data_IF_016959504088
#
_entry.id   IF_016959504088
#
_cell.length_a   1.000
_cell.length_b   1.000
_cell.length_c   1.000
_cell.angle_alpha   90.00
_cell.angle_beta   90.00
_cell.angle_gamma   90.00
#
_symmetry.space_group_name_H-M   'P 1'
#
loop_
_entity.id
_entity.type
_entity.pdbx_description
1 polymer ?
#
# COMPACT_ATOMS: atom_id res chain seq x y z
N UNK A 1 46.86 21.88 18.84
CA UNK A 1 45.65 20.31 18.30
C UNK A 1 45.88 19.40 18.93
N UNK A 2 45.63 18.56 19.91
CA UNK A 2 45.28 16.87 19.96
C UNK A 2 45.32 16.30 19.60
N UNK A 3 45.62 15.48 19.18
CA UNK A 3 45.61 14.25 17.76
C UNK A 3 44.07 13.50 17.28
N UNK A 4 43.93 13.56 18.90
CA UNK A 4 42.12 13.00 18.61
C UNK A 4 41.26 14.26 18.20
N UNK A 5 41.44 15.02 18.19
CA UNK A 5 40.52 16.48 17.79
C UNK A 5 40.69 16.11 15.79
N UNK A 6 41.94 16.51 15.82
CA UNK A 6 42.14 16.29 14.30
C UNK A 6 41.73 14.88 13.62
N UNK A 7 42.15 13.66 14.53
CA UNK A 7 41.42 12.57 13.73
C UNK A 7 39.94 12.42 13.64
N UNK A 8 39.19 13.04 14.89
CA UNK A 8 37.36 12.85 14.68
C UNK A 8 37.08 13.76 13.51
N UNK A 9 37.93 15.38 13.46
CA UNK A 9 37.94 16.06 12.19
C UNK A 9 37.60 15.40 10.78
N UNK A 10 39.01 14.58 10.50
CA UNK A 10 38.96 14.10 9.85
C UNK A 10 37.93 13.24 9.13
N UNK A 11 37.22 12.03 10.53
CA UNK A 11 36.71 11.16 10.25
C UNK A 11 35.25 11.84 10.17
N UNK A 12 35.05 13.00 10.45
CA UNK A 12 33.67 13.73 10.18
C UNK A 12 33.31 14.62 8.47
N UNK A 13 34.72 14.83 8.13
CA UNK A 13 35.06 16.06 7.06
C UNK A 13 35.61 14.78 5.56
N UNK A 14 35.73 13.55 5.63
CA UNK A 14 35.99 12.93 4.86
C UNK A 14 34.77 12.34 4.11
N UNK A 15 34.39 13.15 2.91
CA UNK A 15 33.22 12.51 2.13
C UNK A 15 34.39 11.78 0.58
N UNK A 16 32.85 11.41 -0.05
CA UNK A 16 32.85 10.59 -1.03
C UNK A 16 31.67 10.78 -2.21
N UNK A 17 32.29 10.74 -3.27
CA UNK A 17 30.91 10.52 -4.53
C UNK A 17 30.56 9.30 -4.59
N UNK A 18 29.43 9.26 -4.35
CA UNK A 18 28.19 8.06 -4.36
C UNK A 18 28.18 7.31 -6.11
N UNK A 19 28.67 6.05 -5.55
CA UNK A 19 28.60 5.02 -6.83
C UNK A 19 26.99 5.04 -7.70
N UNK A 20 26.93 5.02 -9.09
CA UNK A 20 25.79 4.78 -9.78
C UNK A 20 24.67 3.87 -9.40
N UNK A 21 25.85 2.22 -8.72
CA UNK A 21 24.86 1.49 -8.37
C UNK A 21 24.25 1.45 -6.82
N UNK A 22 25.09 2.33 -5.95
CA UNK A 22 24.43 2.44 -4.80
C UNK A 22 23.42 3.66 -5.04
N UNK A 23 23.34 4.69 -5.48
CA UNK A 23 22.22 5.78 -5.91
C UNK A 23 21.00 5.02 -6.37
N UNK A 24 20.86 3.57 -7.46
CA UNK A 24 20.17 2.90 -7.87
C UNK A 24 19.59 2.36 -6.85
N UNK A 25 20.11 1.64 -5.95
CA UNK A 25 19.59 1.14 -5.16
C UNK A 25 18.69 1.74 -3.78
N UNK A 26 18.94 2.94 -4.00
CA UNK A 26 18.36 4.17 -3.02
C UNK A 26 17.44 4.52 -3.82
N UNK A 27 17.22 4.62 -5.07
CA UNK A 27 15.82 4.39 -5.69
C UNK A 27 14.97 3.63 -6.21
N UNK A 28 15.84 2.36 -6.18
CA UNK A 28 14.57 0.96 -6.40
C UNK A 28 14.30 0.46 -5.33
N UNK A 29 13.23 1.36 -4.95
CA UNK A 29 12.39 1.02 -3.47
C UNK A 29 11.55 -0.54 -3.31
N UNK A 30 11.28 -1.01 -4.29
CA UNK A 30 10.92 -2.53 -4.54
C UNK A 30 11.71 -3.12 -4.71
N UNK A 31 12.70 -3.10 -4.79
CA UNK A 31 14.02 -3.85 -5.29
C UNK A 31 13.20 -5.24 -6.26
N UNK A 32 12.51 -3.87 -7.64
CA UNK A 32 12.61 -4.73 -9.21
C UNK A 32 13.89 -4.82 -9.97
N UNK A 33 14.43 -4.21 -9.77
CA UNK A 33 16.10 -3.92 -10.32
C UNK A 33 15.58 -3.27 -11.67
N UNK A 34 14.67 -2.62 -11.79
CA UNK A 34 14.25 -0.95 -12.91
C UNK A 34 13.58 -0.22 -11.67
N UNK A 35 13.76 1.00 -12.42
CA UNK A 35 12.79 2.20 -11.88
C UNK A 35 11.54 2.50 -12.26
N UNK A 36 10.66 2.13 -11.43
CA UNK A 36 9.26 2.91 -12.45
C UNK A 36 9.11 4.21 -12.26
N UNK A 37 8.01 4.74 -13.33
CA UNK A 37 7.81 6.19 -13.22
C UNK A 37 7.39 6.81 -12.17
N UNK A 38 7.07 6.22 -10.33
CA UNK A 38 7.05 7.26 -9.35
C UNK A 38 8.17 7.00 -9.10
N UNK A 39 9.83 6.21 -8.90
CA UNK A 39 11.25 6.09 -8.77
C UNK A 39 11.53 7.46 -9.79
N UNK A 40 11.90 7.42 -11.07
CA UNK A 40 12.00 7.95 -12.24
C UNK A 40 11.57 9.51 -11.49
N UNK A 41 10.11 10.06 -11.12
CA UNK A 41 9.99 11.34 -10.44
C UNK A 41 10.88 11.55 -9.38
N UNK A 42 11.22 10.21 -8.45
CA UNK A 42 11.89 10.93 -7.49
C UNK A 42 13.58 11.35 -7.74
N UNK A 43 14.15 10.30 -8.85
CA UNK A 43 15.13 10.65 -9.30
C UNK A 43 15.14 12.22 -10.21
N UNK A 44 14.25 11.98 -11.05
CA UNK A 44 14.22 13.80 -11.66
C UNK A 44 13.90 14.93 -10.50
N UNK A 45 13.34 14.61 -9.20
CA UNK A 45 13.60 15.68 -8.21
C UNK A 45 14.74 16.03 -7.88
N UNK A 46 15.32 15.40 -7.68
CA UNK A 46 17.33 15.14 -7.50
C UNK A 46 17.99 15.76 -8.33
N UNK A 47 17.97 15.36 -9.56
CA UNK A 47 18.60 15.81 -10.99
C UNK A 47 18.17 17.52 -11.09
N UNK A 48 16.53 17.85 -10.96
CA UNK A 48 16.73 19.12 -11.28
C UNK A 48 16.52 20.07 -10.62
N UNK A 49 16.50 21.77 -10.94
CA UNK A 49 15.80 22.23 -10.05
C UNK A 49 13.97 22.22 -9.74
N UNK A 50 13.89 22.44 -8.42
CA UNK A 50 12.35 22.64 -7.92
C UNK A 50 11.81 23.94 -8.25
N UNK A 51 10.46 24.21 -8.76
CA UNK A 51 9.29 23.40 -8.87
C UNK A 51 9.26 22.20 -10.40
N UNK A 52 9.69 21.16 -9.98
CA UNK A 52 9.69 20.24 -11.12
C UNK A 52 8.46 20.19 -12.15
N UNK A 53 8.81 20.53 -13.62
CA UNK A 53 8.05 20.69 -14.29
C UNK A 53 8.01 19.53 -15.14
N UNK A 54 6.69 19.36 -15.93
CA UNK A 54 6.60 17.90 -17.59
C UNK A 54 7.87 18.50 -17.80
N UNK A 55 7.89 19.71 -18.87
CA UNK A 55 9.52 19.96 -19.68
C UNK A 55 10.65 19.09 -19.22
N UNK A 56 10.75 19.32 -17.48
CA UNK A 56 12.22 18.14 -16.79
C UNK A 56 11.69 16.72 -16.82
N UNK A 57 10.46 16.90 -16.67
CA UNK A 57 10.33 14.72 -16.52
C UNK A 57 10.50 14.39 -17.86
N UNK A 58 10.06 15.22 -18.96
CA UNK A 58 10.22 14.27 -20.16
C UNK A 58 11.30 15.02 -21.02
N UNK A 59 12.17 15.40 -20.35
CA UNK A 59 13.75 16.04 -20.64
C UNK A 59 14.67 14.43 -20.31
N UNK A 60 14.20 14.10 -18.80
CA UNK A 60 14.77 12.90 -18.64
C UNK A 60 14.22 11.81 -19.64
N UNK A 61 12.96 10.98 -19.83
CA UNK A 61 12.52 10.47 -20.27
C UNK A 61 13.10 10.35 -21.73
N UNK A 62 13.08 11.12 -22.43
CA UNK A 62 14.01 10.98 -23.61
C UNK A 62 15.49 10.83 -23.52
N UNK A 63 16.14 11.45 -22.52
CA UNK A 63 17.66 11.11 -22.47
C UNK A 63 17.43 9.65 -22.22
N UNK A 64 17.16 8.96 -21.18
CA UNK A 64 16.84 7.61 -20.95
C UNK A 64 16.70 6.68 -22.07
N UNK A 65 15.80 7.23 -23.21
CA UNK A 65 15.16 6.64 -24.52
C UNK A 65 16.46 6.16 -25.33
N UNK A 66 17.12 7.78 -25.14
CA UNK A 66 18.36 7.68 -26.23
C UNK A 66 19.11 6.81 -25.94
N UNK A 67 19.38 7.38 -24.16
CA UNK A 67 20.76 6.08 -23.86
C UNK A 67 20.10 4.61 -24.36
N UNK A 68 19.00 4.22 -24.19
CA UNK A 68 18.47 2.72 -24.46
C UNK A 68 19.50 2.13 -25.89
N UNK A 69 19.02 3.37 -26.65
CA UNK A 69 19.64 2.90 -28.23
C UNK A 69 21.15 2.90 -27.97
N UNK A 70 21.89 3.33 -27.39
CA UNK A 70 23.12 3.27 -27.34
C UNK A 70 23.57 2.04 -26.59
N UNK A 71 23.01 1.60 -25.19
CA UNK A 71 23.18 0.40 -24.70
C UNK A 71 22.83 -0.92 -25.41
N UNK A 72 21.40 -0.88 -26.21
CA UNK A 72 21.77 -2.06 -26.65
C UNK A 72 20.60 -1.74 -28.33
N UNK A 73 21.57 -1.80 -29.22
CA UNK A 73 21.46 -1.34 -30.46
C UNK A 73 19.86 -2.51 -31.32
N UNK A 74 19.69 -3.58 -30.83
CA UNK A 74 19.00 -4.65 -31.24
C UNK A 74 18.13 -4.98 -30.35
N UNK A 75 17.44 -3.99 -29.59
CA UNK A 75 15.92 -4.20 -29.15
C UNK A 75 15.37 -5.55 -28.53
N UNK A 76 15.84 -6.60 -28.37
CA UNK A 76 15.43 -7.22 -27.57
C UNK A 76 15.44 -7.53 -25.59
N UNK A 77 14.47 -6.54 -25.18
CA UNK A 77 14.56 -6.65 -23.87
C UNK A 77 13.30 -7.68 -23.63
N UNK A 78 14.36 -8.69 -23.05
CA UNK A 78 12.83 -9.80 -22.63
C UNK A 78 12.65 -9.10 -21.71
N UNK A 79 11.54 -8.72 -21.29
CA UNK A 79 10.13 -8.25 -20.65
C UNK A 79 10.66 -9.62 -19.81
N UNK A 80 11.16 -9.47 -18.82
CA UNK A 80 11.03 -10.60 -17.21
C UNK A 80 9.78 -10.16 -16.74
N UNK A 81 9.17 -11.22 -16.54
CA UNK A 81 7.62 -11.87 -16.34
C UNK A 81 7.77 -11.46 -15.02
N UNK A 82 8.01 -9.82 -14.58
CA UNK A 82 7.01 -9.57 -13.05
C UNK A 82 6.33 -8.53 -13.89
N UNK A 83 5.59 -8.86 -12.86
CA UNK A 83 4.38 -7.38 -12.88
C UNK A 83 4.48 -6.32 -12.60
N UNK A 84 5.46 -5.45 -13.36
CA UNK A 84 5.54 -3.89 -13.07
C UNK A 84 4.63 -3.55 -13.74
N UNK A 85 4.06 -2.03 -13.00
CA UNK A 85 3.29 -1.44 -14.01
C UNK A 85 4.40 -0.38 -14.91
N UNK A 86 3.14 -0.22 -16.52
CA UNK A 86 3.87 0.23 -17.47
C UNK A 86 4.21 1.82 -17.02
N UNK A 87 4.92 2.53 -18.09
CA UNK A 87 5.16 3.30 -17.84
C UNK A 87 4.35 3.87 -18.82
N UNK A 88 3.80 5.58 -18.09
CA UNK A 88 2.96 6.35 -18.91
C UNK A 88 3.50 7.17 -20.46
N UNK A 89 4.57 6.93 -20.33
CA UNK A 89 5.26 7.38 -21.34
C UNK A 89 5.61 5.89 -22.63
N UNK A 90 5.03 6.24 -23.77
CA UNK A 90 5.13 4.94 -24.29
C UNK A 90 6.70 5.30 -25.51
N UNK A 91 7.37 3.62 -25.01
CA UNK A 91 8.45 3.39 -25.61
C UNK A 91 9.39 4.12 -24.72
N UNK A 92 9.53 3.87 -23.24
CA UNK A 92 9.97 4.04 -22.39
C UNK A 92 11.00 2.53 -22.03
N UNK A 93 12.51 2.42 -22.30
CA UNK A 93 13.06 1.23 -21.86
C UNK A 93 12.84 0.86 -19.95
N UNK A 94 12.95 -0.39 -20.06
CA UNK A 94 13.03 -1.04 -18.33
C UNK A 94 14.25 0.24 -17.81
N UNK A 95 13.93 0.67 -17.20
CA UNK A 95 15.36 1.04 -16.62
C UNK A 95 16.17 1.10 -15.28
N UNK A 96 17.44 -0.12 -15.97
CA UNK A 96 18.07 -0.67 -15.03
C UNK A 96 19.30 0.13 -14.88
N UNK A 97 20.22 -0.85 -13.62
CA UNK A 97 21.48 -0.20 -13.26
C UNK A 97 22.39 -0.36 -14.52
N UNK A 98 22.39 -1.35 -15.71
CA UNK A 98 23.00 -1.13 -16.15
C UNK A 98 22.65 0.13 -17.64
N UNK A 99 21.80 0.90 -17.72
CA UNK A 99 21.20 1.43 -18.81
C UNK A 99 21.83 3.01 -18.00
N UNK A 100 21.63 2.87 -16.67
CA UNK A 100 22.08 4.41 -15.89
C UNK A 100 23.46 4.47 -16.40
N UNK A 101 24.37 3.10 -15.83
CA UNK A 101 25.50 2.92 -16.27
C UNK A 101 26.37 3.56 -17.69
N UNK A 102 25.75 2.76 -18.29
CA UNK A 102 25.76 3.01 -20.00
C UNK A 102 25.63 4.57 -20.66
N UNK A 103 25.23 5.58 -19.66
CA UNK A 103 24.46 6.69 -19.79
C UNK A 103 25.33 7.75 -20.14
N UNK A 104 26.47 7.96 -20.47
CA UNK A 104 27.27 9.26 -19.95
C UNK A 104 26.41 10.56 -19.92
N UNK A 105 25.76 10.67 -20.69
CA UNK A 105 25.03 12.21 -19.89
C UNK A 105 24.21 12.03 -18.37
N UNK A 106 23.60 11.10 -18.62
CA UNK A 106 22.84 10.92 -17.37
C UNK A 106 23.82 10.82 -16.16
N UNK A 107 24.76 9.84 -15.99
CA UNK A 107 25.65 9.80 -15.14
C UNK A 107 26.62 10.82 -14.69
N UNK A 108 27.09 11.98 -15.70
CA UNK A 108 27.40 13.39 -15.77
C UNK A 108 26.60 13.99 -14.35
N UNK A 109 25.23 14.26 -15.24
CA UNK A 109 24.10 14.78 -14.36
C UNK A 109 23.89 14.54 -12.75
N UNK A 110 23.86 12.77 -12.63
CA UNK A 110 23.61 12.43 -11.64
C UNK A 110 24.90 12.54 -10.16
N UNK A 111 26.18 12.77 -10.57
CA UNK A 111 27.59 13.07 -10.45
C UNK A 111 27.53 14.30 -9.87
N UNK A 112 27.28 14.86 -10.56
CA UNK A 112 26.60 17.00 -10.11
C UNK A 112 25.69 16.85 -9.08
N UNK A 113 24.40 16.10 -9.32
CA UNK A 113 23.19 16.54 -8.61
C UNK A 113 23.11 15.94 -7.34
N UNK A 114 23.95 15.22 -7.16
CA UNK A 114 24.04 14.26 -5.78
C UNK A 114 24.95 14.61 -4.59
N UNK A 115 24.97 14.65 -3.16
CA UNK A 115 25.62 15.05 -2.42
C UNK A 115 26.70 14.10 -2.22
N UNK A 116 27.76 14.61 -1.80
CA UNK A 116 28.89 13.91 -1.25
C UNK A 116 28.13 13.11 0.17
N UNK A 117 28.92 11.66 -0.06
CA UNK A 117 28.49 11.01 0.96
C UNK A 117 29.97 10.59 2.01
N UNK A 118 29.25 10.62 3.32
CA UNK A 118 30.50 10.59 4.08
C UNK A 118 31.29 9.10 3.97
N UNK A 119 32.49 9.25 4.17
CA UNK A 119 33.13 7.94 4.01
C UNK A 119 33.21 7.30 6.13
N UNK A 120 33.29 7.98 6.61
CA UNK A 120 33.12 7.24 7.84
C UNK A 120 31.46 7.15 8.49
N UNK A 121 30.72 6.49 9.45
CA UNK A 121 29.92 6.65 9.96
C UNK A 121 30.28 7.69 11.11
N UNK A 122 29.12 8.53 10.94
CA UNK A 122 29.33 9.18 12.54
C UNK A 122 27.76 10.02 12.37
N UNK A 123 27.37 10.48 13.96
CA UNK A 123 26.43 11.23 14.03
C UNK A 123 26.53 12.41 14.85
N UNK A 124 26.04 13.52 14.32
CA UNK A 124 26.19 14.90 15.27
C UNK A 124 24.87 15.36 15.45
N UNK A 125 24.74 15.30 16.75
CA UNK A 125 23.19 15.62 17.12
C UNK A 125 22.82 16.95 17.03
N UNK A 126 21.91 17.29 15.62
CA UNK A 126 21.65 18.47 14.94
C UNK A 126 20.06 18.66 15.16
N UNK A 127 19.64 19.86 15.00
CA UNK A 127 18.15 20.03 15.02
C UNK A 127 17.75 20.00 13.61
N UNK A 128 18.00 19.99 12.52
CA UNK A 128 18.26 20.02 11.32
C UNK A 128 17.44 18.08 10.12
N UNK A 129 17.16 17.85 11.26
CA UNK A 129 16.55 16.21 11.28
C UNK A 129 14.97 15.99 10.92
N UNK A 130 14.42 17.24 10.81
CA UNK A 130 13.29 16.94 10.68
C UNK A 130 12.82 17.86 10.02
N UNK A 131 11.66 17.67 8.75
CA UNK A 131 10.97 18.18 7.82
C UNK A 131 9.33 18.42 8.27
N UNK A 132 9.22 19.43 8.79
CA UNK A 132 7.61 19.87 8.77
C UNK A 132 6.69 20.15 7.90
N UNK A 133 5.65 19.52 6.90
CA UNK A 133 5.24 20.08 5.50
C UNK A 133 3.57 20.35 5.81
N UNK A 134 3.07 21.26 5.82
CA UNK A 134 1.25 21.30 6.09
C UNK A 134 0.72 21.27 4.89
N UNK A 135 -0.17 19.97 4.52
CA UNK A 135 -0.72 19.72 3.29
C UNK A 135 -1.88 20.71 2.96
N UNK A 136 -2.23 21.19 2.35
CA UNK A 136 -3.19 22.21 2.05
C UNK A 136 -4.22 21.39 0.89
N UNK A 137 -5.15 21.61 0.67
CA UNK A 137 -6.07 21.38 -0.72
C UNK A 137 -5.55 21.79 -2.11
N UNK A 138 -4.63 22.56 -2.24
CA UNK A 138 -4.21 23.43 -3.05
C UNK A 138 -2.98 22.16 -4.08
N UNK A 139 -3.38 21.28 -5.09
CA UNK A 139 -2.26 20.18 -5.71
C UNK A 139 -1.09 20.84 -6.13
N UNK A 140 -0.86 21.80 -6.35
CA UNK A 140 -0.12 22.45 -7.03
C UNK A 140 1.19 22.53 -6.02
N UNK A 141 0.74 23.61 -4.91
CA UNK A 141 1.65 23.45 -4.25
C UNK A 141 2.05 22.27 -2.98
N UNK A 142 0.89 20.89 -3.22
CA UNK A 142 1.21 19.80 -2.56
C UNK A 142 2.08 19.18 -3.30
N UNK A 143 2.38 19.16 -4.54
CA UNK A 143 3.21 18.51 -5.17
C UNK A 143 4.22 18.70 -5.09
N UNK A 144 4.60 20.19 -5.14
CA UNK A 144 5.81 21.16 -5.10
C UNK A 144 6.59 20.61 -3.69
N UNK A 145 5.62 20.78 -2.56
CA UNK A 145 6.03 20.38 -1.03
C UNK A 145 6.34 18.81 -1.12
N UNK A 146 6.30 18.31 -1.89
CA UNK A 146 6.31 16.25 -1.96
C UNK A 146 7.83 16.63 -2.36
N UNK A 147 7.64 17.06 -4.14
CA UNK A 147 8.87 16.87 -4.66
C UNK A 147 10.26 17.48 -3.83
N UNK A 148 10.40 18.69 -3.08
CA UNK A 148 11.17 19.07 -2.02
C UNK A 148 11.53 17.99 -1.32
N UNK A 149 10.90 17.46 -0.84
CA UNK A 149 11.09 16.01 0.16
C UNK A 149 11.83 14.62 -0.68
N UNK A 150 11.70 14.99 -1.72
CA UNK A 150 12.34 13.89 -2.48
C UNK A 150 13.49 14.66 -2.70
N UNK A 151 13.78 15.27 -3.00
CA UNK A 151 15.16 15.96 -3.56
C UNK A 151 15.97 16.31 -2.18
N UNK A 152 15.63 16.58 -0.61
CA UNK A 152 16.19 16.59 0.63
C UNK A 152 15.35 16.06 1.59
N UNK A 153 15.94 14.59 1.22
CA UNK A 153 15.33 13.50 2.39
C UNK A 153 15.73 14.21 4.12
N UNK A 154 15.11 13.93 4.33
CA UNK A 154 15.34 13.83 5.67
C UNK A 154 14.88 12.45 6.62
N UNK A 155 15.67 12.74 7.92
CA UNK A 155 15.81 11.63 8.98
C UNK A 155 13.82 11.19 9.87
N UNK A 156 13.62 12.54 9.40
CA UNK A 156 11.67 12.28 10.18
C UNK A 156 11.11 13.48 9.06
N UNK A 157 9.88 13.05 8.70
CA UNK A 157 9.36 13.94 7.75
C UNK A 157 7.48 13.64 8.35
N UNK A 158 7.36 14.61 8.78
CA UNK A 158 6.07 15.24 9.35
C UNK A 158 5.02 15.50 8.01
N UNK A 159 4.04 15.21 7.67
CA UNK A 159 3.31 15.59 6.82
C UNK A 159 1.62 15.87 7.81
N UNK A 160 1.89 16.86 7.67
CA UNK A 160 -0.12 17.24 8.49
C UNK A 160 -0.48 17.65 7.53
N UNK A 161 -2.30 16.81 7.62
CA UNK A 161 -3.64 17.20 6.62
C UNK A 161 -4.04 18.43 7.45
N UNK A 162 -3.84 19.48 6.85
CA UNK A 162 -4.87 20.87 6.80
C UNK A 162 -5.30 21.15 5.27
N UNK A 163 -5.94 19.79 5.25
CA UNK A 163 -6.86 19.51 4.00
C UNK A 163 -8.34 20.21 4.59
N UNK A 164 -9.26 21.04 3.49
CA UNK A 164 -10.61 20.66 4.46
C UNK A 164 -11.24 19.59 3.03
N UNK A 165 -11.43 18.68 3.44
CA UNK A 165 -11.73 17.12 2.66
C UNK A 165 -13.33 17.64 2.14
N UNK A 166 -14.00 18.92 2.65
CA UNK A 166 -14.87 19.30 1.37
C UNK A 166 -14.58 19.65 0.07
N UNK A 167 -13.49 20.52 -0.13
CA UNK A 167 -12.86 21.57 -0.82
C UNK A 167 -13.21 20.51 -2.31
N UNK A 168 -13.31 21.09 -3.59
CA UNK A 168 -12.39 20.80 -4.90
C UNK A 168 -10.72 20.85 -4.89
N UNK A 169 -10.51 19.46 -5.52
CA UNK A 169 -9.13 19.12 -5.12
C UNK A 169 -8.66 18.44 -4.10
N UNK A 170 -9.47 17.98 -3.01
CA UNK A 170 -8.74 17.27 -2.00
C UNK A 170 -9.08 15.89 -1.87
N UNK A 171 -9.65 15.29 -3.08
CA UNK A 171 -9.36 13.82 -3.92
C UNK A 171 -8.07 13.83 -4.66
N UNK A 172 -7.87 14.91 -5.36
CA UNK A 172 -6.52 15.01 -6.19
C UNK A 172 -5.33 14.96 -5.37
N UNK A 173 -5.42 15.99 -4.02
CA UNK A 173 -4.69 15.78 -3.11
C UNK A 173 -4.09 14.85 -2.05
N UNK A 174 -5.20 13.71 -2.21
CA UNK A 174 -5.30 12.32 -1.51
C UNK A 174 -4.40 11.08 -2.76
N UNK A 175 -5.05 11.56 -4.04
CA UNK A 175 -4.19 10.77 -4.88
C UNK A 175 -2.77 11.28 -5.03
N UNK A 176 -2.47 12.47 -5.05
CA UNK A 176 -0.98 12.53 -5.50
C UNK A 176 -0.19 11.92 -3.61
N UNK A 177 -1.04 12.36 -2.69
CA UNK A 177 0.30 11.69 -1.05
C UNK A 177 -0.17 10.10 -1.70
N UNK A 178 -0.85 9.10 -2.18
CA UNK A 178 -1.11 7.83 -1.90
C UNK A 178 -0.16 7.81 -3.18
N UNK A 179 0.45 8.15 -4.28
CA UNK A 179 1.30 8.00 -5.20
C UNK A 179 3.00 8.61 -4.15
N UNK A 180 2.96 9.55 -3.54
CA UNK A 180 4.21 9.76 -3.20
C UNK A 180 4.22 9.11 -2.08
N UNK A 181 3.49 8.38 -1.36
CA UNK A 181 3.68 7.18 -0.23
C UNK A 181 3.92 5.92 -0.51
N UNK A 182 3.41 5.67 -1.85
CA UNK A 182 3.63 4.54 -3.01
C UNK A 182 5.17 4.17 -3.41
N UNK A 183 5.60 5.88 -3.71
CA UNK A 183 6.96 6.25 -3.81
C UNK A 183 7.94 5.47 -3.38
N UNK A 184 7.60 5.65 -1.87
CA UNK A 184 8.45 5.38 -0.65
C UNK A 184 8.07 4.19 0.05
N UNK A 185 7.27 3.50 0.35
CA UNK A 185 6.90 2.14 0.48
C UNK A 185 5.89 1.64 -0.12
N UNK A 186 6.39 0.93 -1.18
CA UNK A 186 5.72 0.15 -2.18
C UNK A 186 4.78 -0.97 -2.15
N UNK A 187 5.86 -1.36 -1.03
CA UNK A 187 5.35 -2.92 -0.50
C UNK A 187 4.03 -2.56 0.73
N UNK A 188 2.83 -2.69 0.66
CA UNK A 188 2.16 -2.97 2.00
C UNK A 188 2.41 -4.14 2.79
N UNK A 189 2.62 -3.25 4.36
CA UNK A 189 2.79 -3.44 5.49
C UNK A 189 1.80 -5.16 5.44
N UNK A 190 1.83 -5.80 6.72
CA UNK A 190 0.95 -6.75 7.36
C UNK A 190 0.29 -6.13 8.00
N UNK A 191 0.15 -4.79 8.56
CA UNK A 191 -0.81 -4.51 8.99
C UNK A 191 -1.98 -3.26 8.72
N UNK A 192 -1.65 -3.34 7.10
CA UNK A 192 -2.57 -2.66 6.04
C UNK A 192 -3.60 -3.77 5.23
N UNK A 193 -4.75 -3.31 5.15
CA UNK A 193 -6.17 -3.72 4.68
C UNK A 193 -5.37 -4.36 2.92
N UNK A 194 -5.81 -5.37 2.72
CA UNK A 194 -5.76 -5.48 0.98
C UNK A 194 -6.85 -4.08 0.00
N UNK A 195 -5.84 -3.88 -0.83
CA UNK A 195 -6.92 -3.14 -1.84
C UNK A 195 -8.34 -2.99 -2.04
N UNK A 196 -9.13 -1.71 -1.86
CA UNK A 196 -10.08 -1.31 -2.02
C UNK A 196 -11.13 -1.77 -0.21
N UNK A 197 -10.09 -2.63 0.79
CA UNK A 197 -10.89 -2.90 2.22
C UNK A 197 -10.53 -1.24 2.74
N UNK A 198 -11.34 -0.90 3.60
CA UNK A 198 -11.12 -0.13 4.63
C UNK A 198 -11.90 -0.57 6.24
N UNK A 199 -10.80 -0.12 6.91
CA UNK A 199 -11.13 -0.77 8.51
C UNK A 199 -12.79 0.17 8.80
N UNK A 200 -14.03 -0.88 9.01
CA UNK A 200 -15.23 -0.54 8.94
C UNK A 200 -15.01 0.04 10.66
N UNK A 201 -14.50 0.34 11.36
CA UNK A 201 -14.52 1.01 12.62
C UNK A 201 -13.13 1.11 13.08
N UNK A 202 -13.34 2.83 12.66
CA UNK A 202 -12.13 3.50 13.51
C UNK A 202 -11.95 3.42 14.93
N UNK A 203 -12.44 3.22 15.92
CA UNK A 203 -12.78 2.90 17.41
C UNK A 203 -13.33 1.42 18.01
N UNK A 204 -11.94 1.23 19.25
CA UNK A 204 -12.64 0.08 19.67
C UNK A 204 -13.75 -0.28 20.21
N UNK A 205 -14.51 1.30 20.51
CA UNK A 205 -16.09 1.45 20.96
C UNK A 205 -17.13 0.80 19.95
N UNK A 206 -16.55 1.80 19.39
CA UNK A 206 -17.71 1.19 17.81
C UNK A 206 -17.46 -0.60 17.31
N UNK A 207 -16.51 -0.70 16.97
CA UNK A 207 -16.68 -2.50 17.13
C UNK A 207 -16.89 -3.04 18.25
N UNK A 208 -16.69 -3.13 19.46
CA UNK A 208 -17.49 -3.89 20.92
C UNK A 208 -18.69 -3.81 20.71
N UNK A 209 -19.61 -2.58 20.48
CA UNK A 209 -20.75 -1.97 20.54
C UNK A 209 -21.84 -2.71 18.74
N UNK A 210 -21.06 -2.25 17.99
CA UNK A 210 -21.26 -3.78 16.77
C UNK A 210 -21.22 -5.57 17.10
N UNK A 211 -20.16 -5.63 18.22
CA UNK A 211 -20.08 -7.34 18.56
C UNK A 211 -21.00 -7.64 19.58
N UNK A 212 -21.19 -6.62 20.08
CA UNK A 212 -22.51 -6.81 20.69
C UNK A 212 -23.59 -6.97 20.18
N UNK A 213 -23.81 -5.95 19.41
CA UNK A 213 -25.03 -5.88 18.62
C UNK A 213 -25.28 -7.67 17.95
N UNK A 214 -24.04 -8.13 17.36
CA UNK A 214 -24.20 -9.41 16.35
C UNK A 214 -24.47 -10.11 17.41
N UNK A 215 -23.85 -10.22 18.16
CA UNK A 215 -23.77 -11.43 19.47
C UNK A 215 -25.08 -11.34 20.07
N UNK A 216 -25.80 -10.60 19.82
CA UNK A 216 -27.24 -10.40 20.50
C UNK A 216 -28.16 -11.42 19.77
N UNK A 217 -27.71 -10.56 18.45
CA UNK A 217 -28.73 -11.07 16.62
C UNK A 217 -28.80 -12.14 16.97
N UNK A 218 -27.14 -13.21 16.78
CA UNK A 218 -27.31 -14.14 16.75
C UNK A 218 -27.79 -14.78 17.74
N UNK A 219 -28.05 -14.91 19.06
CA UNK A 219 -28.24 -15.45 19.60
C UNK A 219 -29.97 -15.63 19.81
N UNK A 220 -30.59 -14.41 19.47
CA UNK A 220 -32.06 -14.55 18.92
C UNK A 220 -32.01 -15.28 17.61
N UNK A 221 -31.34 -15.34 16.74
CA UNK A 221 -31.77 -16.48 15.68
C UNK A 221 -31.07 -17.61 15.85
N UNK A 222 -30.38 -18.26 16.65
CA UNK A 222 -30.22 -19.42 16.73
C UNK A 222 -31.26 -19.95 18.08
N UNK A 223 -31.75 -19.26 18.70
CA UNK A 223 -32.88 -19.67 19.63
C UNK A 223 -34.51 -19.82 18.84
N UNK A 224 -34.31 -18.63 18.01
CA UNK A 224 -35.72 -19.21 17.33
C UNK A 224 -35.46 -20.61 16.27
N UNK A 225 -34.33 -20.31 15.67
CA UNK A 225 -34.29 -21.72 14.76
C UNK A 225 -34.29 -23.12 15.51
N UNK A 226 -33.63 -23.37 17.02
CA UNK A 226 -34.05 -24.46 17.55
C UNK A 226 -35.57 -24.53 18.32
N UNK A 227 -36.24 -23.57 18.50
CA UNK A 227 -37.87 -23.67 18.69
C UNK A 227 -38.43 -23.90 17.54
N UNK A 228 -37.91 -23.39 16.25
CA UNK A 228 -38.71 -23.97 14.94
C UNK A 228 -38.42 -25.23 14.60
N UNK A 229 -37.01 -26.13 15.10
CA UNK A 229 -36.67 -27.40 15.22
C UNK A 229 -38.00 -28.44 16.61
N UNK A 230 -37.88 -28.10 17.57
CA UNK A 230 -38.50 -28.56 18.63
C UNK A 230 -40.24 -28.64 17.95
N UNK A 231 -40.56 -27.62 17.37
CA UNK A 231 -41.72 -27.49 16.57
C UNK A 231 -41.88 -28.64 15.53
N UNK A 232 -41.23 -28.66 14.65
CA UNK A 232 -41.11 -29.66 13.67
C UNK A 232 -41.19 -31.06 14.18
N UNK A 233 -40.10 -31.52 15.20
CA UNK A 233 -40.25 -32.74 15.71
C UNK A 233 -41.71 -32.96 16.64
N UNK A 234 -42.32 -31.99 17.70
CA UNK A 234 -43.60 -32.22 18.28
C UNK A 234 -44.32 -32.59 17.13
N UNK A 235 -44.71 -31.49 16.16
CA UNK A 235 -45.65 -32.12 14.72
C UNK A 235 -46.01 -33.25 14.19
N UNK A 236 -44.25 -33.72 13.94
CA UNK A 236 -43.87 -35.09 13.64
C UNK A 236 -44.53 -36.00 14.72
N UNK A 237 -43.96 -36.06 16.31
CA UNK A 237 -44.58 -37.39 16.51
C UNK A 237 -46.18 -37.06 17.08
N UNK A 238 -46.60 -35.78 16.99
CA UNK A 238 -47.88 -36.03 17.93
C UNK A 238 -48.99 -36.09 16.67
N UNK A 239 -48.49 -36.44 15.10
CA UNK A 239 -48.89 -37.27 14.06
C UNK A 239 -48.44 -38.39 13.97
N UNK A 240 -47.75 -39.38 14.70
CA UNK A 240 -47.12 -40.21 14.54
C UNK A 240 -48.03 -40.62 15.97
N UNK A 241 -48.58 -39.96 17.18
CA UNK A 241 -48.85 -40.52 18.21
C UNK A 241 -50.50 -40.40 17.92
N UNK A 242 -51.02 -39.42 17.61
CA UNK A 242 -52.78 -39.30 16.82
C UNK A 242 -52.98 -40.86 15.25
N UNK A 243 -51.84 -41.08 14.64
CA UNK A 243 -52.28 -42.14 14.06
C UNK A 243 -52.30 -43.42 14.77
N UNK A 244 -51.41 -43.63 15.78
CA UNK A 244 -51.44 -45.11 16.29
C UNK A 244 -52.87 -45.12 17.50
N UNK A 245 -52.74 -43.72 18.13
CA UNK A 245 -54.65 -43.83 18.83
C UNK A 245 -55.48 -44.01 18.12
N UNK A 246 -55.90 -43.48 16.40
CA UNK A 246 -56.45 -43.82 15.24
C UNK A 246 -56.46 -45.35 14.81
N UNK A 247 -55.14 -46.13 14.99
CA UNK A 247 -55.40 -47.03 15.06
C UNK A 247 -55.52 -48.38 16.02
N UNK A 248 -55.64 -48.21 17.05
CA UNK A 248 -55.87 -48.55 18.63
C UNK A 248 -57.13 -48.09 18.41
N UNK A 249 -57.85 -47.54 19.06
CA UNK A 249 -59.59 -46.88 18.86
C UNK A 249 -60.24 -47.75 17.24
N UNK A 250 -59.74 -47.80 16.36
CA UNK A 250 -60.37 -48.96 14.96
C UNK A 250 -60.27 -50.42 15.89
N UNK A 251 -59.19 -50.81 16.34
CA UNK A 251 -59.02 -52.12 16.65
C UNK A 251 -59.90 -52.24 18.14
N UNK A 252 -60.27 -51.31 18.86
CA UNK A 252 -61.01 -51.34 19.94
C UNK A 252 -62.61 -51.61 19.18
N UNK A 253 -63.02 -50.45 18.09
CA UNK A 253 -64.04 -50.97 17.95
C UNK A 253 -64.43 -52.28 16.78
N UNK A 254 -63.41 -52.71 16.32
CA UNK A 254 -63.59 -54.18 15.61
C UNK A 254 -63.79 -54.95 16.74
N UNK A 255 -63.18 -55.43 18.28
CA UNK A 255 -63.36 -55.58 18.90
C UNK A 255 -64.58 -55.98 19.97
N UNK A 256 -65.22 -54.78 19.92
CA UNK A 256 -66.31 -54.97 20.69
C UNK A 256 -67.38 -55.01 19.60
N UNK A 257 -67.11 -54.89 17.79
CA UNK A 257 -68.22 -55.36 17.67
C UNK A 257 -68.05 -57.11 17.45
N UNK A 258 -66.61 -57.88 17.25
CA UNK A 258 -66.55 -59.38 17.12
C UNK A 258 -67.23 -59.78 18.89
N UNK A 259 -67.15 -58.98 19.99
CA UNK A 259 -67.90 -59.10 21.17
C UNK A 259 -69.60 -59.42 21.05
N UNK A 260 -70.07 -58.22 20.28
CA UNK A 260 -71.32 -58.31 19.89
C UNK A 260 -72.22 -59.17 18.74
N UNK A 261 -71.16 -60.07 18.14
CA UNK A 261 -71.88 -61.00 16.92
C UNK A 261 -70.98 -62.17 18.07
N UNK A 262 -71.49 -62.91 18.51
CA UNK A 262 -71.40 -64.58 18.69
C UNK A 262 -71.53 -65.31 17.92
N UNK A 263 -70.70 -65.41 17.09
CA UNK A 263 -70.26 -66.55 16.21
C UNK A 263 -68.64 -66.99 15.91
#
# INVERSE_FOLDING_TARGET
MQFSFSYYYYLMGAVRQPSIARLFQELDTDLSGHLSDRELRTLAARLYPSPLTLQSLSQLEQMLINCSHLTTPNGTWSATSVPSEPYYTRGMPPVTLLLLQGCPPLESLMKKSFKEENVYRFEVMGEDDIAFKMIHSNVSHVVAQLDDIRKNPRKFVCLNDNMEHGQAGADAVRAVLRDFYESLFPQPTRLELPPGYRNRFLHICSLNEWRKFRDRLRFWIHLGLFLLILLTILSFCSEKVSSVRRRLLRRRQHGVWKDKIGV
#
